data_IF_532895537111
#
_entry.id   IF_532895537111
#
_cell.length_a   1.000
_cell.length_b   1.000
_cell.length_c   1.000
_cell.angle_alpha   90.00
_cell.angle_beta   90.00
_cell.angle_gamma   90.00
#
_symmetry.space_group_name_H-M   'P 1'
#
loop_
_entity.id
_entity.type
_entity.pdbx_description
1 polymer ?
#
# COMPACT_ATOMS: atom_id res chain seq x y z
N UNK A 1 32.24 -34.18 44.74
CA UNK A 1 32.37 -34.06 43.34
C UNK A 1 31.46 -34.78 42.81
N UNK A 2 30.04 -34.29 42.33
CA UNK A 2 28.72 -34.58 41.99
C UNK A 2 29.38 -35.14 40.29
N UNK A 3 28.47 -36.77 39.94
CA UNK A 3 28.41 -37.15 38.60
C UNK A 3 26.40 -37.64 38.54
N UNK A 4 26.30 -37.73 37.54
CA UNK A 4 24.99 -37.81 36.89
C UNK A 4 23.97 -37.06 37.00
N UNK A 5 23.56 -35.99 36.34
CA UNK A 5 22.80 -35.42 35.51
C UNK A 5 22.95 -35.78 34.20
N UNK A 6 22.53 -36.93 33.56
CA UNK A 6 22.30 -36.92 32.09
C UNK A 6 21.08 -36.46 32.04
N UNK A 7 20.01 -35.17 31.70
CA UNK A 7 18.89 -35.16 31.28
C UNK A 7 18.93 -35.57 30.20
N UNK A 8 18.52 -36.38 29.60
CA UNK A 8 17.78 -36.49 28.19
C UNK A 8 17.23 -35.29 27.56
N UNK A 9 17.82 -34.95 26.39
CA UNK A 9 17.06 -34.02 25.52
C UNK A 9 15.72 -34.47 25.30
N UNK A 10 15.01 -33.65 25.12
CA UNK A 10 13.53 -33.76 24.77
C UNK A 10 13.54 -33.95 23.22
N UNK A 11 13.34 -35.22 22.29
CA UNK A 11 13.76 -35.86 21.38
C UNK A 11 12.25 -34.98 20.40
N UNK A 12 12.80 -33.72 19.97
CA UNK A 12 11.78 -33.12 18.90
C UNK A 12 11.06 -33.79 18.26
N UNK A 13 9.85 -34.18 18.92
CA UNK A 13 9.04 -34.97 18.28
C UNK A 13 8.33 -34.78 17.11
N UNK A 14 7.25 -35.56 16.04
CA UNK A 14 6.93 -35.40 15.02
C UNK A 14 6.14 -34.48 14.81
N UNK A 15 5.50 -34.26 15.71
CA UNK A 15 4.98 -32.31 15.84
C UNK A 15 5.43 -31.18 15.19
N UNK A 16 6.79 -30.68 14.98
CA UNK A 16 7.57 -29.71 14.70
C UNK A 16 7.13 -30.23 12.98
N UNK A 17 7.35 -31.20 11.75
CA UNK A 17 7.46 -31.75 11.10
C UNK A 17 5.83 -31.51 9.59
N UNK A 18 5.30 -31.32 10.81
CA UNK A 18 3.71 -31.65 10.68
C UNK A 18 3.45 -29.98 9.96
N UNK A 19 3.70 -29.18 11.71
CA UNK A 19 3.58 -27.82 11.25
C UNK A 19 4.21 -27.28 9.79
N UNK A 20 5.21 -27.44 9.76
CA UNK A 20 6.09 -27.15 8.42
C UNK A 20 5.13 -27.69 7.08
N UNK A 21 4.47 -28.68 7.10
CA UNK A 21 3.96 -29.03 5.87
C UNK A 21 1.82 -28.81 6.39
N UNK A 22 2.19 -28.05 6.83
CA UNK A 22 0.51 -27.22 7.17
C UNK A 22 -0.13 -26.28 6.05
N UNK A 23 -0.87 -26.60 5.73
CA UNK A 23 -1.35 -25.79 4.88
C UNK A 23 -1.49 -24.10 5.30
N UNK A 24 -1.58 -23.78 6.39
CA UNK A 24 -1.43 -22.16 6.53
C UNK A 24 0.04 -22.08 6.25
N UNK A 25 0.67 -22.46 6.41
CA UNK A 25 2.48 -22.31 6.28
C UNK A 25 2.28 -22.04 4.41
N UNK A 26 2.09 -23.25 3.95
CA UNK A 26 1.80 -22.96 2.81
C UNK A 26 1.24 -21.46 1.83
N UNK A 27 0.19 -21.47 2.66
CA UNK A 27 -0.67 -20.22 2.70
C UNK A 27 -0.19 -19.24 2.62
N UNK A 28 0.51 -18.84 3.78
CA UNK A 28 1.62 -17.42 3.94
C UNK A 28 2.47 -17.27 2.76
N UNK A 29 3.19 -18.74 2.23
CA UNK A 29 4.12 -18.64 1.53
C UNK A 29 3.41 -18.34 0.12
N UNK A 30 2.66 -19.21 0.02
CA UNK A 30 1.63 -18.95 -1.19
C UNK A 30 1.74 -17.53 -1.76
N UNK A 31 0.86 -17.01 -0.52
CA UNK A 31 0.34 -15.01 -0.67
C UNK A 31 1.64 -14.54 -0.98
N UNK A 32 2.80 -14.58 -0.02
CA UNK A 32 4.43 -13.62 -0.05
C UNK A 32 4.62 -14.01 -0.97
N UNK A 33 4.82 -15.08 -2.32
CA UNK A 33 5.29 -15.46 -3.73
C UNK A 33 4.03 -14.27 -5.03
N UNK A 34 2.69 -14.28 -4.29
CA UNK A 34 1.80 -13.43 -5.18
C UNK A 34 2.09 -12.16 -4.72
N UNK A 35 2.46 -11.57 -3.67
CA UNK A 35 2.70 -9.99 -3.44
C UNK A 35 4.27 -9.71 -4.25
N UNK A 36 4.78 -10.63 -4.36
CA UNK A 36 6.45 -10.10 -4.48
C UNK A 36 6.34 -10.39 -6.83
N UNK A 37 5.23 -11.18 -6.91
CA UNK A 37 5.17 -11.61 -8.35
C UNK A 37 4.69 -10.27 -9.14
N UNK A 38 5.68 -9.71 -9.78
CA UNK A 38 5.52 -8.43 -10.75
C UNK A 38 3.93 -8.31 -10.89
N UNK A 39 3.16 -6.96 -11.29
CA UNK A 39 1.58 -7.35 -11.51
C UNK A 39 1.13 -7.98 -11.25
N UNK A 40 1.27 -8.89 -10.32
CA UNK A 40 0.32 -9.63 -9.18
C UNK A 40 0.15 -10.89 -10.12
N UNK A 41 0.61 -11.16 -11.00
CA UNK A 41 0.70 -12.35 -11.86
C UNK A 41 1.89 -13.38 -11.83
N UNK A 42 1.20 -14.71 -10.97
CA UNK A 42 1.72 -15.43 -10.28
C UNK A 42 1.81 -16.76 -11.61
N UNK A 43 2.80 -17.46 -11.87
CA UNK A 43 2.86 -18.79 -12.14
C UNK A 43 2.77 -19.77 -11.23
N UNK A 44 1.87 -20.68 -11.48
CA UNK A 44 1.38 -21.70 -10.29
C UNK A 44 2.39 -23.03 -10.39
N UNK A 45 3.45 -23.51 -11.17
CA UNK A 45 4.55 -24.13 -11.42
C UNK A 45 5.53 -23.90 -10.78
N UNK A 46 5.77 -22.35 -10.91
CA UNK A 46 6.49 -21.32 -10.36
C UNK A 46 6.61 -21.95 -8.96
N UNK A 47 5.41 -21.47 -8.26
CA UNK A 47 5.01 -21.22 -7.00
C UNK A 47 4.98 -22.64 -6.42
N UNK A 48 4.69 -23.81 -6.97
CA UNK A 48 4.67 -25.12 -6.75
C UNK A 48 6.10 -25.58 -6.26
N UNK A 49 6.82 -25.30 -7.35
CA UNK A 49 8.72 -25.37 -6.92
C UNK A 49 8.74 -24.96 -5.27
N UNK A 50 8.44 -23.66 -5.63
CA UNK A 50 9.10 -23.11 -4.30
C UNK A 50 8.33 -22.79 -3.17
N UNK A 51 7.02 -23.51 -3.28
CA UNK A 51 6.04 -24.34 -1.77
C UNK A 51 6.69 -25.88 -1.19
N UNK A 52 7.79 -25.94 -2.03
CA UNK A 52 8.36 -27.63 -2.19
C UNK A 52 7.57 -28.58 -1.67
N UNK A 53 5.96 -28.44 -2.67
CA UNK A 53 4.85 -29.09 -2.22
C UNK A 53 5.30 -30.58 -3.26
N UNK A 54 5.51 -31.83 -2.90
CA UNK A 54 6.18 -33.16 -3.15
C UNK A 54 4.33 -33.62 -3.72
N UNK A 55 3.03 -32.35 -3.61
CA UNK A 55 1.93 -33.29 -4.06
C UNK A 55 1.31 -32.01 -4.79
N UNK A 56 0.86 -31.85 -5.77
CA UNK A 56 -0.16 -30.52 -6.33
C UNK A 56 -1.31 -30.70 -5.94
N UNK A 57 -1.88 -31.16 -4.77
CA UNK A 57 -3.12 -30.75 -4.40
C UNK A 57 -3.09 -30.12 -3.67
N UNK A 58 -2.07 -29.60 -2.48
CA UNK A 58 -2.23 -28.06 -1.81
C UNK A 58 -2.07 -26.95 -2.40
N UNK A 59 -2.02 -26.38 -3.37
CA UNK A 59 -2.45 -25.49 -4.55
C UNK A 59 -3.96 -25.51 -4.80
N UNK A 60 -4.39 -26.67 -5.28
CA UNK A 60 -6.03 -26.44 -5.49
C UNK A 60 -6.64 -25.99 -3.53
N UNK A 61 -6.17 -26.13 -2.81
CA UNK A 61 -6.81 -26.09 -1.44
C UNK A 61 -6.88 -24.13 -1.30
N UNK A 62 -4.90 -23.97 -1.54
CA UNK A 62 -5.22 -22.74 -1.66
C UNK A 62 -6.21 -21.58 -2.34
N UNK A 63 -5.66 -22.42 -3.87
CA UNK A 63 -6.18 -21.26 -5.17
C UNK A 63 -8.04 -21.44 -5.18
N UNK A 64 -8.34 -22.68 -4.50
CA UNK A 64 -10.02 -22.21 -4.63
C UNK A 64 -10.52 -21.59 -3.63
N UNK A 65 -9.92 -22.04 -2.68
CA UNK A 65 -10.44 -20.88 -1.57
C UNK A 65 -10.53 -19.34 -1.64
N UNK A 66 -8.93 -19.01 -2.10
CA UNK A 66 -9.05 -17.70 -3.11
C UNK A 66 -9.44 -17.20 -4.01
N UNK A 67 -10.32 -18.03 -4.96
CA UNK A 67 -10.68 -17.82 -6.28
C UNK A 67 -12.14 -17.74 -5.51
N UNK A 68 -12.31 -18.99 -4.52
CA UNK A 68 -13.70 -18.75 -3.85
C UNK A 68 -14.31 -17.11 -2.82
N UNK A 69 -12.87 -16.68 -2.52
CA UNK A 69 -13.29 -15.51 -2.00
C UNK A 69 -13.10 -14.34 -2.85
N UNK A 70 -12.50 -14.08 -3.39
CA UNK A 70 -12.24 -13.43 -5.01
C UNK A 70 -10.82 -12.73 -4.86
N UNK A 71 -10.68 -13.04 -4.05
CA UNK A 71 -9.06 -12.69 -4.08
C UNK A 71 -7.73 -12.62 -5.29
N UNK A 72 -8.16 -13.82 -5.92
CA UNK A 72 -7.49 -13.99 -7.18
C UNK A 72 -8.75 -14.72 -8.57
N UNK A 73 -8.31 -14.69 -9.77
CA UNK A 73 -8.29 -14.93 -10.57
C UNK A 73 -7.72 -15.65 -11.39
N UNK A 74 -8.52 -16.75 -12.19
CA UNK A 74 -7.33 -17.55 -13.22
C UNK A 74 -7.59 -17.10 -14.73
N UNK A 75 -6.30 -17.03 -15.27
CA UNK A 75 -5.67 -16.51 -16.72
C UNK A 75 -5.59 -17.39 -17.12
N UNK A 76 -5.15 -18.26 -17.20
CA UNK A 76 -4.65 -19.19 -17.74
C UNK A 76 -4.34 -21.09 -16.74
N UNK A 77 -4.26 -21.92 -17.88
CA UNK A 77 -4.10 -23.03 -16.41
C UNK A 77 -2.89 -22.93 -15.55
N UNK A 78 -2.14 -22.67 -15.78
CA UNK A 78 -0.76 -22.47 -14.87
C UNK A 78 -0.84 -20.64 -14.86
N UNK A 79 -1.34 -20.03 -14.79
CA UNK A 79 -0.99 -18.29 -14.76
C UNK A 79 -2.42 -18.00 -13.62
N UNK A 80 -2.27 -17.38 -12.81
CA UNK A 80 -3.44 -16.77 -11.84
C UNK A 80 -2.83 -15.44 -11.58
N UNK A 81 -4.21 -14.25 -11.38
CA UNK A 81 -4.24 -12.73 -10.84
C UNK A 81 -4.52 -12.67 -9.93
N UNK A 82 -3.60 -11.74 -9.14
CA UNK A 82 -4.23 -10.80 -7.55
C UNK A 82 -4.83 -9.69 -8.14
N UNK A 83 -6.06 -10.55 -7.42
CA UNK A 83 -7.65 -9.53 -8.07
C UNK A 83 -7.60 -8.50 -6.40
N UNK A 84 -7.06 -8.90 -5.01
CA UNK A 84 -7.28 -7.52 -4.14
C UNK A 84 -5.95 -7.06 -4.51
N UNK A 85 -6.50 -5.93 -3.65
CA UNK A 85 -5.96 -4.44 -3.69
C UNK A 85 -4.11 -5.14 -3.26
N UNK A 86 -3.59 -4.69 -4.33
CA UNK A 86 -1.83 -4.70 -4.21
C UNK A 86 -1.19 -3.69 -2.48
N UNK A 87 -1.59 -4.06 -1.58
CA UNK A 87 -1.10 -3.66 -0.32
C UNK A 87 0.33 -3.17 -0.18
N UNK A 88 0.96 -4.30 -0.80
CA UNK A 88 2.62 -3.54 -1.15
C UNK A 88 2.88 -2.96 -2.29
N UNK A 89 2.46 -2.91 -3.31
CA UNK A 89 2.89 -2.09 -4.18
C UNK A 89 2.63 -0.81 -4.31
N UNK A 90 1.72 -0.92 -4.57
CA UNK A 90 0.50 0.45 -4.23
C UNK A 90 1.35 1.60 -3.40
N UNK A 91 1.38 0.82 -2.17
CA UNK A 91 1.36 1.77 -1.21
C UNK A 91 2.75 2.60 -0.85
N UNK A 92 3.76 2.41 -2.05
CA UNK A 92 4.86 2.98 -2.06
C UNK A 92 4.59 4.01 -3.42
N UNK A 93 4.23 4.14 -4.21
CA UNK A 93 3.66 4.76 -5.60
C UNK A 93 2.63 5.70 -5.10
N UNK A 94 1.70 4.69 -4.06
CA UNK A 94 0.43 6.02 -3.80
C UNK A 94 0.90 6.90 -2.71
N UNK A 95 2.17 6.61 -1.80
CA UNK A 95 2.51 7.39 -0.38
C UNK A 95 3.78 8.46 -1.30
N UNK A 96 4.39 8.20 -2.51
CA UNK A 96 4.90 8.67 -3.11
C UNK A 96 3.70 10.01 -4.04
N UNK A 97 2.88 9.65 -4.69
CA UNK A 97 1.57 10.30 -5.19
C UNK A 97 0.80 11.48 -3.94
N UNK A 98 1.22 11.17 -2.94
CA UNK A 98 0.36 11.63 -1.61
C UNK A 98 1.52 12.89 -1.09
N UNK A 99 3.08 12.51 -1.48
CA UNK A 99 3.38 13.57 -0.73
C UNK A 99 3.88 14.61 -1.93
N UNK A 100 4.01 14.21 -3.04
CA UNK A 100 3.72 15.09 -4.27
C UNK A 100 2.58 16.03 -4.22
N UNK A 101 1.51 15.40 -4.35
CA UNK A 101 0.02 16.05 -4.04
C UNK A 101 -0.17 17.12 -2.94
N UNK A 102 0.55 17.00 -1.70
CA UNK A 102 0.60 17.82 -0.59
C UNK A 102 1.51 19.07 -0.74
N UNK A 103 2.94 18.36 -1.00
CA UNK A 103 3.32 19.49 -1.49
C UNK A 103 3.08 20.44 -2.76
N UNK A 104 2.23 19.84 -3.69
CA UNK A 104 0.99 21.18 -4.36
C UNK A 104 0.35 21.68 -3.58
N UNK A 105 -0.74 21.78 -3.11
CA UNK A 105 -1.20 22.10 -1.97
C UNK A 105 -0.74 23.19 -0.92
N UNK A 106 0.14 23.12 -0.83
CA UNK A 106 1.16 23.76 -0.16
C UNK A 106 1.35 24.96 -0.24
N UNK A 107 1.86 24.45 -2.02
CA UNK A 107 2.29 25.72 -2.74
C UNK A 107 0.99 26.75 -3.14
N UNK A 108 0.21 26.13 -3.62
CA UNK A 108 -1.36 26.90 -4.08
C UNK A 108 -1.58 27.41 -2.93
N UNK A 109 -1.62 27.12 -1.27
CA UNK A 109 -2.11 27.80 -0.27
C UNK A 109 -1.32 29.27 -0.15
N UNK A 110 0.17 28.89 -0.40
CA UNK A 110 1.20 29.99 -0.16
C UNK A 110 0.86 31.13 -1.40
N UNK A 111 0.49 30.95 -2.86
CA UNK A 111 0.25 31.45 -4.03
C UNK A 111 -1.30 32.24 -3.78
N UNK A 112 -2.54 31.70 -2.79
CA UNK A 112 -3.37 32.17 -2.29
C UNK A 112 -3.36 33.13 -2.02
N UNK A 113 -2.45 32.89 -0.46
CA UNK A 113 -2.38 34.37 0.43
C UNK A 113 -1.44 34.98 0.11
N UNK A 114 -0.66 35.04 -1.21
CA UNK A 114 0.35 35.99 -1.37
C UNK A 114 -0.78 37.13 -2.34
N UNK A 115 -2.00 36.81 -2.80
CA UNK A 115 -3.11 37.40 -3.48
C UNK A 115 -3.70 37.59 -2.97
N UNK A 116 -4.56 37.17 -1.96
CA UNK A 116 -5.39 37.88 -0.96
C UNK A 116 -4.46 39.39 -0.17
N UNK A 117 -3.09 39.11 0.01
CA UNK A 117 -2.74 40.35 0.66
C UNK A 117 -2.66 41.16 -0.43
N UNK A 118 -2.00 41.02 -1.82
CA UNK A 118 -2.19 41.94 -2.70
C UNK A 118 -3.56 42.82 -2.92
N UNK A 119 -4.33 41.58 -2.74
CA UNK A 119 -6.03 42.39 -2.79
C UNK A 119 -6.11 43.31 -1.88
N UNK A 120 -6.04 42.98 -0.46
CA UNK A 120 -6.18 43.90 1.06
C UNK A 120 -5.65 45.38 0.54
N UNK A 121 -3.99 45.01 -0.02
CA UNK A 121 -3.08 45.98 -0.28
C UNK A 121 -4.07 47.62 -0.96
N UNK A 122 -4.47 46.69 -2.21
CA UNK A 122 -5.06 47.62 -3.22
C UNK A 122 -6.37 47.82 -2.69
N UNK A 123 -7.39 47.26 -2.20
CA UNK A 123 -8.66 47.82 -1.46
C UNK A 123 -8.10 48.82 -0.35
N UNK A 124 -7.18 48.91 0.79
CA UNK A 124 -6.69 49.66 1.09
C UNK A 124 -6.56 51.21 0.73
N UNK A 125 -5.21 50.81 -0.65
CA UNK A 125 -4.76 52.00 -1.17
C UNK A 125 -6.13 52.68 -1.77
N UNK A 126 -6.98 52.18 -2.94
CA UNK A 126 -8.15 52.48 -3.18
C UNK A 126 -9.17 53.29 -1.99
N UNK A 127 -9.46 52.75 -0.85
CA UNK A 127 -9.74 53.49 0.03
C UNK A 127 -9.28 54.86 0.99
N UNK A 128 -7.46 54.99 0.84
CA UNK A 128 -7.17 55.71 1.37
C UNK A 128 -7.15 57.28 0.38
N UNK A 129 -7.24 56.54 -0.88
CA UNK A 129 -7.78 57.48 -2.04
C UNK A 129 -8.72 58.23 -2.50
N UNK A 130 -9.68 57.54 -1.74
CA UNK A 130 -10.91 58.21 -1.93
C UNK A 130 -11.25 58.67 -0.82
N UNK A 131 -10.48 58.66 0.41
CA UNK A 131 -10.89 59.71 1.70
C UNK A 131 -10.33 60.94 1.70
N UNK A 132 -9.32 61.19 0.43
CA UNK A 132 -8.47 62.52 0.32
C UNK A 132 -9.85 63.74 0.10
N UNK A 133 -9.56 64.88 0.71
CA UNK A 133 -10.52 65.70 0.87
C UNK A 133 -10.69 66.33 -0.32
N UNK A 134 -10.01 66.42 -1.49
CA UNK A 134 -10.12 66.88 -2.98
C UNK A 134 -10.88 66.49 -3.56
N UNK A 135 -11.78 65.14 -3.26
CA UNK A 135 -12.72 64.42 -4.18
C UNK A 135 -13.86 65.11 -4.30
N UNK A 136 -14.07 65.19 -2.93
CA UNK A 136 -15.42 66.02 -2.70
C UNK A 136 -15.34 67.60 -3.15
N UNK A 137 -14.20 68.37 -3.88
CA UNK A 137 -14.55 69.34 -4.34
C UNK A 137 -14.70 69.96 -5.51
N UNK A 138 -15.43 68.94 -5.95
CA UNK A 138 -16.45 68.93 -7.52
C UNK A 138 -17.29 68.59 -7.45
N UNK A 139 -18.97 69.18 -7.42
CA UNK A 139 -19.71 69.05 -7.86
C UNK A 139 -19.70 68.64 -9.17
N UNK A 140 -20.44 68.10 -9.63
CA UNK A 140 -20.97 67.48 -11.21
C UNK A 140 -21.48 68.79 -11.58
N UNK A 141 -21.15 69.60 -12.41
CA UNK A 141 -22.58 70.62 -13.13
C UNK A 141 -23.33 69.75 -14.17
#
# INVERSE_FOLDING_TARGET
>A
MAESMRSSLPNGGPASSRHEKSLGLLTIKFVTLLQEAKDGVLDLKVAADSLAVRQKRRIYDITNVLEGVGLIEKKTKNIIQWRGENLGCKTAEVLEQVEVLTAQLCELEEQEKELDSQKAWLEQSIKHMNDDPIASRYPST
#
